data_IF_510853052704
#
_entry.id   IF_510853052704
#
_cell.length_a   1.000
_cell.length_b   1.000
_cell.length_c   1.000
_cell.angle_alpha   90.00
_cell.angle_beta   90.00
_cell.angle_gamma   90.00
#
_symmetry.space_group_name_H-M   'P 1'
#
loop_
_entity.id
_entity.type
_entity.pdbx_description
1 polymer ?
#
# COMPACT_ATOMS: atom_id res chain seq x y z
N UNK A 1 -11.24 -0.75 14.51
CA UNK A 1 -10.20 -0.97 13.57
C UNK A 1 -10.23 -2.22 13.54
N UNK A 2 -10.45 -2.73 12.22
CA UNK A 2 -10.97 -4.16 11.10
C UNK A 2 -9.18 -4.43 10.79
N UNK A 3 -9.23 -5.64 10.49
CA UNK A 3 -8.02 -6.94 10.33
C UNK A 3 -8.31 -7.27 9.57
N UNK A 4 -7.64 -7.79 7.97
CA UNK A 4 -7.56 -8.83 7.13
C UNK A 4 -6.26 -9.90 7.72
N UNK A 5 -7.02 -11.08 7.36
CA UNK A 5 -6.25 -12.25 7.42
C UNK A 5 -5.47 -12.07 6.37
N UNK A 6 -4.20 -12.07 5.92
CA UNK A 6 -3.07 -12.68 4.87
C UNK A 6 -3.16 -14.30 4.73
N UNK A 7 -3.12 -14.23 3.42
CA UNK A 7 -2.83 -15.68 3.43
C UNK A 7 -1.79 -16.69 3.86
N UNK A 8 -0.57 -16.18 4.57
CA UNK A 8 -0.02 -16.73 6.25
C UNK A 8 -0.25 -16.98 7.15
N UNK A 9 -1.61 -16.47 7.80
CA UNK A 9 -2.28 -16.34 8.28
C UNK A 9 -2.19 -14.83 9.29
N UNK A 10 -1.32 -13.79 8.91
CA UNK A 10 -0.95 -12.93 9.54
C UNK A 10 -1.76 -11.74 9.28
N UNK A 11 -2.11 -11.38 10.19
CA UNK A 11 -3.28 -10.34 10.28
C UNK A 11 -2.61 -8.55 10.30
N UNK A 12 -3.00 -8.12 8.90
CA UNK A 12 -2.88 -6.57 8.76
C UNK A 12 -3.99 -5.73 8.91
N UNK A 13 -4.01 -4.79 9.58
CA UNK A 13 -5.00 -3.76 9.49
C UNK A 13 -5.53 -3.45 8.61
N UNK A 14 -6.86 -3.27 7.61
CA UNK A 14 -7.70 -2.87 6.90
C UNK A 14 -7.33 -1.36 5.98
N UNK A 15 -6.61 -0.61 7.05
CA UNK A 15 -5.85 0.69 6.81
C UNK A 15 -4.70 1.18 7.33
N UNK A 16 -3.73 1.90 6.91
CA UNK A 16 -2.71 2.05 7.22
C UNK A 16 -2.22 3.35 6.55
N UNK A 17 -1.10 3.85 6.90
CA UNK A 17 -0.93 5.62 7.12
C UNK A 17 0.43 5.09 5.97
N UNK A 18 -0.20 5.94 5.01
CA UNK A 18 1.26 6.44 3.58
C UNK A 18 2.45 7.22 4.06
N UNK A 19 3.49 6.80 3.42
CA UNK A 19 4.42 7.55 3.55
C UNK A 19 4.90 8.55 2.15
N UNK A 20 4.59 8.22 1.05
CA UNK A 20 4.69 8.31 -0.31
C UNK A 20 4.73 10.12 -0.22
N UNK A 21 5.74 10.90 -0.48
CA UNK A 21 6.25 11.85 -0.85
C UNK A 21 5.74 13.06 0.39
N UNK A 22 6.29 12.41 1.61
CA UNK A 22 6.26 12.86 2.73
C UNK A 22 7.98 12.91 2.61
N UNK A 23 8.87 14.24 3.10
CA UNK A 23 10.13 14.99 2.84
C UNK A 23 10.79 14.55 4.20
N UNK A 24 11.95 13.53 3.97
CA UNK A 24 12.66 13.47 5.35
C UNK A 24 13.26 14.99 5.79
N UNK A 25 12.35 15.75 6.37
CA UNK A 25 13.06 17.20 6.89
C UNK A 25 12.77 16.82 8.37
N UNK A 26 12.47 16.24 8.45
CA UNK A 26 11.19 15.91 10.18
C UNK A 26 9.64 15.82 9.35
N UNK A 27 9.60 16.29 8.30
CA UNK A 27 7.65 16.32 8.26
C UNK A 27 7.47 14.39 8.29
N UNK A 28 8.20 13.42 7.63
CA UNK A 28 7.69 12.19 7.96
C UNK A 28 7.69 11.56 8.91
N UNK A 29 8.50 12.13 9.93
CA UNK A 29 8.58 11.98 11.54
C UNK A 29 7.53 12.21 12.50
N UNK A 30 7.32 13.32 12.12
CA UNK A 30 6.03 14.58 12.50
C UNK A 30 4.75 13.66 12.02
N UNK A 31 4.39 12.87 10.87
CA UNK A 31 3.20 12.76 9.91
C UNK A 31 2.99 11.10 10.54
N UNK A 32 4.20 10.51 10.92
CA UNK A 32 4.12 8.70 11.60
C UNK A 32 3.98 9.31 13.31
N UNK A 33 4.33 9.93 13.69
CA UNK A 33 3.88 9.88 15.19
C UNK A 33 2.52 10.56 15.15
N UNK A 34 1.73 11.48 14.93
CA UNK A 34 0.34 11.97 14.59
C UNK A 34 -0.25 10.86 14.09
N UNK A 35 -0.11 9.90 13.52
CA UNK A 35 -0.71 8.91 12.60
C UNK A 35 -1.12 7.80 13.71
N UNK A 36 0.31 7.26 14.15
CA UNK A 36 0.02 6.44 15.65
C UNK A 36 -0.43 7.34 16.74
N UNK A 37 -0.56 8.21 17.33
CA UNK A 37 -0.98 9.13 18.08
C UNK A 37 -2.73 9.05 17.85
N UNK A 38 -2.91 9.04 16.84
CA UNK A 38 -4.54 8.95 16.11
C UNK A 38 -4.99 7.58 16.33
N UNK A 39 -4.38 6.34 16.14
CA UNK A 39 -4.82 5.25 15.81
C UNK A 39 -4.61 4.16 15.03
N UNK A 40 -3.66 4.85 13.79
CA UNK A 40 -3.11 3.83 12.90
C UNK A 40 -2.12 3.16 13.88
N UNK A 41 -2.07 1.88 13.15
CA UNK A 41 -1.35 0.44 13.77
C UNK A 41 -1.02 -0.08 12.58
N UNK A 42 -0.81 0.69 11.20
CA UNK A 42 0.16 -0.06 9.92
C UNK A 42 0.42 1.08 9.45
N UNK A 43 2.02 1.33 8.82
CA UNK A 43 2.46 2.34 8.66
C UNK A 43 2.91 2.04 7.02
N UNK A 44 2.95 2.79 6.26
CA UNK A 44 3.46 2.22 4.53
C UNK A 44 4.42 3.09 4.60
N UNK A 45 5.82 2.77 3.76
CA UNK A 45 6.90 3.46 3.18
C UNK A 45 7.57 2.23 2.25
N UNK A 46 8.66 2.96 2.08
CA UNK A 46 9.47 2.08 0.72
C UNK A 46 11.11 2.80 1.03
N UNK A 47 12.15 1.90 0.40
CA UNK A 47 13.57 1.94 0.05
C UNK A 47 13.74 3.90 -0.74
N UNK A 48 12.49 3.60 -1.96
CA UNK A 48 12.45 4.58 -2.50
C UNK A 48 12.16 6.15 -1.96
N UNK A 49 11.35 5.55 -1.18
CA UNK A 49 11.02 7.49 -0.29
C UNK A 49 11.49 8.35 0.01
N UNK A 50 12.99 7.23 0.42
CA UNK A 50 14.00 7.79 1.06
C UNK A 50 13.42 8.06 2.84
N UNK A 51 12.84 8.02 2.99
CA UNK A 51 12.61 8.28 4.91
C UNK A 51 11.73 7.70 5.35
N UNK A 52 12.64 6.08 5.26
CA UNK A 52 12.73 4.59 6.36
C UNK A 52 13.10 5.18 7.65
N UNK A 53 14.34 6.11 7.34
CA UNK A 53 15.13 6.33 8.66
C UNK A 53 14.13 7.42 9.78
N UNK A 54 13.26 7.72 9.09
CA UNK A 54 12.38 8.99 10.24
C UNK A 54 11.06 8.03 10.19
N UNK A 55 10.77 7.28 9.26
CA UNK A 55 9.48 6.43 9.84
C UNK A 55 10.33 5.30 11.10
N UNK A 56 11.23 4.86 11.12
CA UNK A 56 11.77 3.45 12.29
C UNK A 56 11.99 4.41 13.34
N UNK A 57 12.42 5.60 13.10
CA UNK A 57 12.80 6.84 14.62
C UNK A 57 11.19 7.18 14.97
N UNK A 58 10.65 7.72 14.40
CA UNK A 58 9.01 7.49 14.94
C UNK A 58 8.29 6.47 15.42
N UNK A 59 8.39 5.27 14.76
CA UNK A 59 7.77 3.92 15.64
C UNK A 59 8.71 4.18 17.04
N UNK A 60 10.01 3.85 16.58
CA UNK A 60 10.52 4.36 18.17
C UNK A 60 10.21 4.90 19.15
N UNK A 61 10.00 5.88 18.84
CA UNK A 61 10.00 7.86 19.65
C UNK A 61 8.54 7.68 20.37
N UNK A 62 7.07 6.88 19.36
CA UNK A 62 5.77 7.06 19.44
C UNK A 62 5.49 6.17 21.25
N UNK A 63 5.76 5.60 21.48
CA UNK A 63 5.57 5.25 22.45
C UNK A 63 4.33 3.60 22.51
N UNK A 64 3.92 3.59 21.27
CA UNK A 64 3.28 2.53 20.89
C UNK A 64 4.34 1.13 21.16
N UNK A 65 3.77 0.07 21.90
CA UNK A 65 4.77 -1.41 21.44
C UNK A 65 4.95 -1.83 19.81
N UNK A 66 6.31 -1.94 19.87
CA UNK A 66 6.47 -2.40 18.52
C UNK A 66 5.51 -3.78 17.27
N UNK A 67 5.45 -4.50 18.68
CA UNK A 67 4.44 -5.55 18.27
C UNK A 67 2.73 -5.16 17.88
N UNK A 68 2.58 -3.76 18.64
CA UNK A 68 1.10 -3.15 17.86
C UNK A 68 1.25 -2.45 16.69
N UNK A 69 1.87 -2.70 16.18
CA UNK A 69 2.63 -1.80 14.61
C UNK A 69 2.89 -2.95 13.67
N UNK A 70 2.14 -2.79 12.82
CA UNK A 70 2.35 -3.50 11.20
C UNK A 70 3.07 -2.19 10.44
N UNK A 71 4.31 -2.36 10.02
CA UNK A 71 5.36 -1.95 9.37
C UNK A 71 5.48 -2.43 7.41
N UNK A 72 5.23 -2.03 6.57
CA UNK A 72 5.31 -2.27 5.55
C UNK A 72 6.57 -1.36 4.65
N UNK A 73 7.65 -2.21 4.26
CA UNK A 73 8.81 -1.48 3.56
C UNK A 73 8.76 -2.00 1.85
N UNK A 74 8.90 -1.54 1.24
CA UNK A 74 9.67 -2.01 -0.40
C UNK A 74 11.26 -2.24 -0.72
N UNK A 75 10.97 -2.92 -1.70
CA UNK A 75 12.41 -3.22 -1.93
C UNK A 75 12.92 -2.74 -3.44
N UNK A 76 13.88 -1.52 -3.55
CA UNK A 76 13.24 -1.03 -4.67
C UNK A 76 14.33 -1.64 -6.32
N UNK A 77 13.92 -1.60 -7.27
CA UNK A 77 14.01 -2.28 -8.19
C UNK A 77 15.70 -2.13 -8.96
N UNK A 78 16.65 -0.65 -8.30
CA UNK A 78 17.53 -0.82 -8.78
C UNK A 78 18.52 -2.43 -7.65
N UNK A 79 18.28 -2.58 -6.44
CA UNK A 79 18.74 -3.83 -5.77
C UNK A 79 18.47 -5.01 -5.79
N UNK A 80 17.78 -5.15 -6.75
CA UNK A 80 17.26 -6.70 -7.26
C UNK A 80 17.91 -7.68 -7.85
N UNK A 81 19.09 -7.07 -8.22
CA UNK A 81 20.27 -7.87 -8.55
C UNK A 81 21.37 -8.23 -7.54
N UNK A 82 20.94 -7.59 -6.36
CA UNK A 82 21.55 -8.14 -5.13
C UNK A 82 20.50 -7.40 -4.10
N UNK A 83 19.39 -8.16 -3.68
CA UNK A 83 18.28 -7.64 -3.00
C UNK A 83 18.60 -7.78 -1.79
N UNK A 84 19.81 -8.73 -0.86
CA UNK A 84 20.32 -8.80 0.01
C UNK A 84 20.65 -7.71 0.80
N UNK A 85 21.37 -6.60 -0.36
CA UNK A 85 21.94 -5.44 0.15
C UNK A 85 20.90 -4.73 0.57
N UNK A 86 19.62 -4.25 -0.64
CA UNK A 86 18.66 -3.43 -0.29
C UNK A 86 17.73 -4.21 1.07
N UNK A 87 17.32 -5.39 1.46
CA UNK A 87 16.97 -6.21 2.33
C UNK A 87 17.37 -5.28 3.43
N UNK A 88 18.93 -5.47 3.54
CA UNK A 88 19.67 -5.32 4.70
C UNK A 88 19.80 -3.68 5.38
N UNK A 89 19.90 -3.03 4.16
CA UNK A 89 19.73 -1.65 4.02
C UNK A 89 18.07 -1.15 4.82
N UNK A 90 17.19 -1.77 4.26
CA UNK A 90 16.20 -1.11 4.50
C UNK A 90 15.56 -1.57 6.28
N UNK A 91 15.96 -2.85 7.11
CA UNK A 91 16.18 -3.12 8.05
C UNK A 91 17.15 -2.18 9.09
N UNK A 92 18.15 -1.74 8.65
CA UNK A 92 19.11 -1.08 9.24
C UNK A 92 19.09 0.47 9.63
N UNK A 93 17.96 1.22 8.62
CA UNK A 93 17.21 2.17 8.58
C UNK A 93 15.95 2.34 8.99
N UNK A 94 15.24 1.77 9.44
CA UNK A 94 13.65 1.17 10.17
C UNK A 94 14.58 0.86 11.53
N UNK A 95 15.29 0.12 11.96
CA UNK A 95 15.80 -0.01 13.47
C UNK A 95 14.57 -0.81 14.26
N UNK A 96 14.23 -1.69 12.99
CA UNK A 96 13.48 -2.96 13.53
C UNK A 96 13.09 -3.69 12.48
N UNK A 97 12.61 -5.19 12.70
CA UNK A 97 11.54 -6.15 12.02
C UNK A 97 10.71 -5.41 10.98
N UNK A 98 10.17 -5.91 9.71
CA UNK A 98 9.37 -5.71 8.72
C UNK A 98 8.41 -6.33 8.90
N UNK A 99 6.71 -6.16 8.96
CA UNK A 99 5.72 -7.04 8.82
C UNK A 99 5.31 -7.60 7.42
N UNK A 100 5.82 -6.76 6.39
CA UNK A 100 5.15 -6.94 5.21
C UNK A 100 6.16 -6.30 4.26
N UNK A 101 7.38 -6.99 3.35
CA UNK A 101 7.68 -6.27 2.55
C UNK A 101 7.38 -6.93 0.69
N UNK A 102 7.77 -5.42 0.56
CA UNK A 102 7.39 -5.59 -1.04
C UNK A 102 8.13 -5.62 -1.92
N UNK A 103 8.07 -6.49 -3.32
CA UNK A 103 8.92 -6.26 -4.31
C UNK A 103 7.92 -4.72 -4.99
N UNK A 104 8.61 -4.03 -5.10
CA UNK A 104 7.74 -2.24 -5.59
C UNK A 104 7.79 -2.00 -6.89
N UNK A 105 8.55 -2.55 -7.55
CA UNK A 105 8.04 -2.58 -9.33
C UNK A 105 8.66 -3.64 -9.91
N UNK A 106 7.10 -4.50 -10.59
CA UNK A 106 7.20 -5.35 -11.78
C UNK A 106 8.65 -5.51 -12.69
N UNK A 107 9.48 -5.00 -12.42
CA UNK A 107 10.56 -5.36 -13.29
C UNK A 107 11.94 -5.82 -12.98
N UNK A 108 12.90 -6.38 -14.00
CA UNK A 108 14.10 -6.30 -13.79
C UNK A 108 14.10 -8.12 -13.32
N UNK A 109 14.71 -7.82 -12.14
CA UNK A 109 15.06 -9.57 -11.92
C UNK A 109 14.69 -9.98 -10.99
N UNK A 110 12.87 -9.95 -11.04
CA UNK A 110 12.02 -9.92 -10.17
C UNK A 110 11.71 -11.38 -9.35
N UNK A 111 12.42 -12.56 -10.13
CA UNK A 111 12.40 -13.83 -9.33
C UNK A 111 13.39 -13.94 -8.62
N UNK A 112 14.94 -13.45 -9.06
CA UNK A 112 15.58 -13.67 -7.79
C UNK A 112 16.22 -12.45 -6.68
N UNK A 113 15.09 -11.59 -6.64
CA UNK A 113 14.85 -10.64 -5.46
C UNK A 113 13.92 -11.48 -4.71
N UNK A 114 12.42 -12.09 -5.06
CA UNK A 114 11.65 -13.04 -4.53
C UNK A 114 12.06 -13.80 -3.43
N UNK A 115 13.26 -14.93 -4.41
CA UNK A 115 14.14 -15.84 -3.69
C UNK A 115 14.68 -15.31 -2.05
N UNK A 116 15.36 -14.40 -2.52
CA UNK A 116 15.98 -13.24 -1.38
C UNK A 116 14.76 -13.02 -0.18
N UNK A 117 13.78 -12.50 -0.64
CA UNK A 117 12.49 -12.28 0.63
C UNK A 117 12.26 -13.59 0.97
N UNK A 118 11.87 -14.70 0.21
CA UNK A 118 11.21 -15.82 0.77
C UNK A 118 12.38 -16.44 1.99
N UNK A 119 13.88 -16.23 1.93
CA UNK A 119 14.61 -16.48 2.91
C UNK A 119 14.82 -15.92 4.24
N UNK A 120 14.75 -14.39 3.90
CA UNK A 120 14.49 -13.71 5.18
C UNK A 120 13.32 -13.88 6.08
N UNK A 121 12.25 -14.09 5.24
CA UNK A 121 10.89 -14.50 5.61
C UNK A 121 10.71 -15.90 6.45
N UNK A 122 11.76 -16.93 5.59
CA UNK A 122 12.13 -17.97 6.50
C UNK A 122 12.71 -17.96 7.53
N UNK A 123 14.19 -16.74 7.75
CA UNK A 123 14.24 -16.51 9.08
C UNK A 123 13.92 -15.50 10.30
N UNK A 124 12.84 -15.12 9.48
CA UNK A 124 11.61 -14.34 10.46
C UNK A 124 11.85 -12.80 10.61
N UNK A 125 12.90 -12.37 9.95
CA UNK A 125 13.24 -11.19 9.64
C UNK A 125 12.01 -10.46 8.86
N UNK A 126 11.88 -10.67 8.05
CA UNK A 126 10.24 -10.45 7.25
C UNK A 126 9.10 -11.68 7.67
N UNK A 127 8.09 -11.28 8.38
CA UNK A 127 6.80 -11.46 8.41
C UNK A 127 6.25 -12.05 7.24
N UNK A 128 5.43 -11.01 6.38
CA UNK A 128 4.86 -11.44 5.08
C UNK A 128 5.68 -10.89 3.85
N UNK A 129 5.27 -11.44 2.90
CA UNK A 129 5.86 -10.91 1.45
C UNK A 129 4.73 -10.56 0.29
N UNK A 130 4.84 -9.99 -0.19
CA UNK A 130 3.92 -9.47 -1.23
C UNK A 130 4.55 -8.42 -2.71
N UNK A 131 3.51 -8.33 -3.50
CA UNK A 131 4.38 -7.19 -4.85
C UNK A 131 3.17 -6.15 -4.82
N UNK A 132 3.51 -4.79 -5.67
CA UNK A 132 3.62 -4.06 -5.65
C UNK A 132 3.02 -3.85 -7.19
N UNK A 133 2.20 -2.94 -8.01
CA UNK A 133 2.05 -2.97 -9.51
C UNK A 133 2.39 -3.85 -10.12
N UNK A 134 1.56 -5.53 -10.02
CA UNK A 134 1.81 -6.27 -10.71
C UNK A 134 0.43 -6.71 -11.90
N UNK A 135 0.47 -6.22 -12.87
CA UNK A 135 -0.60 -6.21 -13.65
C UNK A 135 -0.91 -7.57 -14.05
N UNK A 136 -2.36 -7.74 -14.70
CA UNK A 136 -2.28 -9.31 -15.43
C UNK A 136 -0.85 -9.94 -16.00
N UNK A 137 -1.01 -8.81 -17.34
CA UNK A 137 0.08 -9.63 -18.24
C UNK A 137 1.61 -9.93 -16.91
N UNK A 138 1.80 -8.72 -16.01
CA UNK A 138 3.19 -9.29 -15.32
C UNK A 138 2.71 -10.22 -14.24
N UNK A 139 1.36 -10.55 -13.61
CA UNK A 139 1.60 -11.74 -13.02
C UNK A 139 1.57 -12.90 -13.63
N UNK A 140 1.33 -13.22 -14.74
CA UNK A 140 1.26 -14.28 -15.71
C UNK A 140 2.83 -14.67 -15.63
N UNK A 141 3.30 -13.32 -16.15
CA UNK A 141 5.25 -13.85 -16.34
C UNK A 141 5.87 -14.25 -14.92
N UNK A 142 5.26 -13.63 -13.77
CA UNK A 142 6.34 -13.60 -12.23
C UNK A 142 5.77 -14.89 -11.31
N UNK A 143 4.59 -14.90 -11.63
CA UNK A 143 4.32 -15.68 -10.44
C UNK A 143 4.07 -17.07 -10.38
N UNK A 144 4.85 -17.82 -11.65
CA UNK A 144 4.91 -18.94 -11.88
C UNK A 144 6.43 -18.97 -11.77
N UNK A 145 6.91 -18.28 -11.02
CA UNK A 145 8.71 -18.69 -10.68
C UNK A 145 8.59 -18.45 -9.63
N UNK A 146 7.73 -18.22 -8.79
CA UNK A 146 7.72 -18.40 -7.20
C UNK A 146 7.23 -19.09 -6.81
N UNK A 147 8.08 -19.39 -5.50
CA UNK A 147 7.88 -20.73 -4.78
C UNK A 147 7.04 -20.56 -3.45
N UNK A 148 7.11 -19.41 -2.84
CA UNK A 148 5.60 -18.56 -2.31
C UNK A 148 4.97 -17.58 -2.35
N UNK A 149 3.31 -18.28 -2.62
CA UNK A 149 2.44 -17.15 -3.32
C UNK A 149 2.51 -15.43 -2.27
N UNK A 150 2.56 -14.02 -3.29
CA UNK A 150 2.39 -13.41 -2.60
C UNK A 150 1.23 -12.79 -1.56
N UNK A 151 0.96 -12.13 -0.39
CA UNK A 151 0.09 -11.84 0.53
C UNK A 151 -0.94 -11.05 -0.15
N UNK A 152 -0.04 -10.13 -0.28
CA UNK A 152 -0.96 -8.61 -1.71
C UNK A 152 0.05 -8.59 -2.61
N UNK A 153 -1.14 -7.85 -3.04
CA UNK A 153 -0.38 -6.99 -4.47
C UNK A 153 -1.06 -5.64 -4.30
N UNK A 154 -0.43 -4.62 -4.11
CA UNK A 154 -0.20 -3.30 -3.96
C UNK A 154 -0.62 -2.64 -4.97
N UNK A 155 -1.34 -1.55 -5.18
CA UNK A 155 -1.88 -0.88 -6.50
C UNK A 155 -2.62 -0.10 -6.74
N UNK A 156 -2.28 0.58 -7.99
CA UNK A 156 -3.33 1.63 -7.51
C UNK A 156 -4.78 1.71 -7.87
N UNK A 157 -5.54 2.12 -6.54
CA UNK A 157 -7.15 1.82 -6.72
C UNK A 157 -7.72 2.86 -6.06
N UNK A 158 -8.81 3.43 -6.66
CA UNK A 158 -9.86 4.06 -5.85
C UNK A 158 -10.98 4.17 -7.09
N UNK A 159 -12.37 4.69 -6.71
CA UNK A 159 -13.39 4.68 -7.19
C UNK A 159 -13.31 4.68 -8.77
N UNK A 160 -12.65 5.76 -9.40
CA UNK A 160 -12.35 5.83 -11.00
C UNK A 160 -11.48 4.65 -11.72
N UNK A 161 -10.84 4.00 -10.75
CA UNK A 161 -10.10 2.86 -11.37
C UNK A 161 -9.56 1.76 -10.21
N UNK A 162 -10.99 1.13 -10.53
CA UNK A 162 -11.04 -0.13 -9.65
C UNK A 162 -10.15 -1.86 -10.08
N UNK A 163 -9.65 -1.82 -11.74
CA UNK A 163 -8.48 -2.69 -11.17
C UNK A 163 -9.27 -3.96 -11.51
N UNK A 164 -10.26 -4.33 -12.13
CA UNK A 164 -11.19 -5.52 -12.37
C UNK A 164 -10.40 -6.63 -12.85
N UNK A 165 -9.70 -6.28 -13.91
CA UNK A 165 -9.71 -7.33 -14.34
C UNK A 165 -7.68 -7.81 -13.42
N UNK A 166 -7.10 -6.85 -13.10
CA UNK A 166 -5.94 -7.28 -11.82
C UNK A 166 -6.59 -8.25 -11.38
N UNK A 167 -7.87 -8.12 -10.11
CA UNK A 167 -8.32 -8.57 -9.49
C UNK A 167 -8.65 -9.93 -9.91
N UNK A 168 -9.43 -10.12 -11.30
CA UNK A 168 -9.71 -11.42 -11.85
C UNK A 168 -8.44 -12.19 -12.06
N UNK A 169 -7.24 -11.37 -12.32
CA UNK A 169 -6.01 -12.00 -12.61
C UNK A 169 -5.45 -12.99 -10.70
N UNK A 170 -6.00 -12.11 -9.99
CA UNK A 170 -5.72 -12.69 -8.74
C UNK A 170 -6.38 -13.50 -8.08
N UNK A 171 -7.49 -13.65 -8.55
CA UNK A 171 -8.55 -15.08 -7.89
C UNK A 171 -8.21 -16.51 -7.89
N UNK A 172 -8.70 -17.33 -6.79
CA UNK A 172 -8.00 -18.25 -6.45
C UNK A 172 -6.81 -18.33 -6.03
N UNK A 173 -6.35 -17.28 -5.28
CA UNK A 173 -4.99 -17.21 -5.03
C UNK A 173 -4.81 -16.50 -3.29
N UNK A 174 -5.76 -16.64 -2.81
CA UNK A 174 -6.10 -16.26 -1.68
C UNK A 174 -5.18 -14.95 -1.47
N UNK A 175 -4.84 -14.03 -2.01
CA UNK A 175 -4.46 -12.79 -2.00
C UNK A 175 -5.64 -11.60 -1.92
N UNK A 176 -4.60 -10.38 -1.37
CA UNK A 176 -5.64 -8.96 -1.17
C UNK A 176 -4.99 -7.85 -1.52
N UNK A 177 -5.46 -7.20 -2.39
CA UNK A 177 -5.41 -5.81 -3.11
C UNK A 177 -5.06 -4.98 -1.87
N UNK A 178 -4.45 -4.24 -1.80
CA UNK A 178 -3.97 -3.23 -0.88
C UNK A 178 -3.58 -1.48 -1.72
N UNK A 179 -4.42 -0.73 -1.68
CA UNK A 179 -4.69 0.49 -2.70
C UNK A 179 -3.53 1.57 -2.09
N UNK A 180 -3.12 1.91 -3.36
CA UNK A 180 -1.91 3.25 -2.83
C UNK A 180 -2.64 4.30 -4.20
N UNK A 181 -2.68 5.33 -3.22
CA UNK A 181 -3.83 6.28 -3.71
C UNK A 181 -4.98 6.09 -3.78
N UNK A 182 -5.54 5.83 -2.45
CA UNK A 182 -6.94 5.29 -2.75
C UNK A 182 -7.91 6.88 -3.06
N UNK A 183 -7.48 7.89 -2.49
CA UNK A 183 -8.04 9.20 -2.70
C UNK A 183 -7.39 9.80 -3.94
N UNK A 184 -7.13 9.11 -5.01
CA UNK A 184 -7.00 9.65 -6.11
C UNK A 184 -5.53 10.30 -6.48
N UNK A 185 -4.94 10.42 -4.93
CA UNK A 185 -3.87 11.77 -4.99
C UNK A 185 -3.63 12.66 -5.46
N UNK A 186 -5.09 13.29 -4.23
CA UNK A 186 -5.65 14.62 -5.34
C UNK A 186 -6.64 14.96 -5.92
N UNK A 187 -6.81 14.09 -7.12
CA UNK A 187 -7.68 14.03 -8.16
C UNK A 187 -8.90 14.65 -8.17
N UNK A 188 -9.47 15.89 -8.23
CA UNK A 188 -10.97 16.16 -7.98
C UNK A 188 -11.68 15.50 -8.07
N UNK A 189 -11.51 14.69 -9.56
CA UNK A 189 -12.44 14.07 -9.99
C UNK A 189 -12.92 12.96 -9.35
N UNK A 190 -11.98 12.12 -8.41
CA UNK A 190 -12.02 11.13 -7.48
C UNK A 190 -12.47 12.12 -5.74
N UNK A 191 -12.02 12.68 -5.61
CA UNK A 191 -12.18 13.41 -4.18
C UNK A 191 -13.27 14.49 -4.40
N UNK A 192 -14.24 15.22 -5.50
CA UNK A 192 -14.78 15.98 -5.33
C UNK A 192 -15.71 15.47 -6.50
N UNK A 193 -16.00 14.42 -6.41
CA UNK A 193 -17.29 13.12 -7.87
C UNK A 193 -19.01 13.99 -6.61
N UNK A 194 -19.32 14.22 -7.58
CA UNK A 194 -20.54 14.73 -7.10
C UNK A 194 -21.60 13.61 -6.35
N UNK A 195 -21.76 11.99 -7.04
CA UNK A 195 -22.06 11.41 -6.60
C UNK A 195 -21.78 10.69 -5.28
N UNK A 196 -20.72 10.59 -5.06
CA UNK A 196 -19.96 10.51 -3.63
C UNK A 196 -20.20 11.79 -2.53
N UNK A 197 -20.02 12.98 -3.21
CA UNK A 197 -20.63 13.26 -2.35
C UNK A 197 -22.53 13.38 -1.60
N UNK A 198 -23.23 13.32 -2.82
CA UNK A 198 -24.41 12.88 -2.45
C UNK A 198 -24.41 11.74 -1.32
N UNK A 199 -23.37 10.72 -1.09
CA UNK A 199 -23.79 9.87 -0.16
C UNK A 199 -22.80 10.09 0.96
N UNK A 200 -21.92 11.05 0.66
CA UNK A 200 -21.18 12.07 1.96
C UNK A 200 -22.50 12.59 2.77
N UNK A 201 -23.12 13.04 2.55
CA UNK A 201 -24.36 13.86 3.10
C UNK A 201 -25.05 13.30 3.66
N UNK A 202 -25.26 11.97 2.80
CA UNK A 202 -26.37 10.71 3.87
C UNK A 202 -25.83 10.27 5.15
N UNK A 203 -24.28 10.02 4.99
CA UNK A 203 -23.57 9.14 6.23
C UNK A 203 -23.47 10.32 6.93
N UNK A 204 -22.97 11.62 6.92
CA UNK A 204 -22.77 12.55 7.70
C UNK A 204 -21.10 12.69 7.85
N UNK A 205 -20.33 12.09 6.45
CA UNK A 205 -19.18 12.03 6.55
C UNK A 205 -18.30 12.78 5.56
N UNK A 206 -16.97 12.92 5.02
CA UNK A 206 -16.63 13.46 4.25
C UNK A 206 -16.42 12.48 2.70
N UNK A 207 -16.04 13.18 1.39
CA UNK A 207 -15.99 11.93 0.38
C UNK A 207 -14.65 10.92 0.92
N UNK A 208 -13.75 11.57 1.55
CA UNK A 208 -12.76 10.78 1.82
C UNK A 208 -12.79 9.41 2.82
N UNK A 209 -13.64 9.66 3.82
CA UNK A 209 -14.45 9.10 4.68
C UNK A 209 -15.31 7.77 4.01
N UNK A 210 -15.79 8.28 2.83
CA UNK A 210 -16.93 7.31 1.51
C UNK A 210 -16.23 6.62 0.82
N UNK A 211 -15.04 7.12 0.34
CA UNK A 211 -14.07 6.32 -0.26
C UNK A 211 -13.36 5.34 -0.02
N UNK A 212 -12.79 5.37 1.17
CA UNK A 212 -12.16 4.74 2.25
C UNK A 212 -12.85 3.47 2.89
N UNK A 213 -13.98 3.62 3.05
CA UNK A 213 -15.18 2.77 3.46
C UNK A 213 -15.39 1.64 2.48
N UNK A 214 -15.78 2.68 1.21
CA UNK A 214 -16.03 1.70 0.48
C UNK A 214 -15.22 0.84 -0.10
N UNK A 215 -13.57 1.13 0.07
CA UNK A 215 -12.66 0.20 -0.38
C UNK A 215 -12.82 -0.73 0.64
N UNK A 216 -12.60 -0.55 1.71
CA UNK A 216 -12.69 -1.10 2.90
C UNK A 216 -13.51 -2.77 3.11
N UNK A 217 -14.46 -2.23 2.38
CA UNK A 217 -16.28 -3.22 1.83
C UNK A 217 -16.07 -4.19 1.09
N UNK A 218 -14.94 -3.88 0.18
CA UNK A 218 -14.92 -4.52 -0.93
C UNK A 218 -13.49 -5.32 -0.54
N UNK A 219 -12.66 -5.52 0.73
CA UNK A 219 -12.12 -6.23 1.24
C UNK A 219 -10.42 -5.63 0.80
N UNK A 220 -10.22 -4.42 -0.01
CA UNK A 220 -9.48 -3.61 -0.27
C UNK A 220 -8.67 -2.84 1.26
N UNK A 221 -7.12 -3.23 1.05
CA UNK A 221 -6.35 -2.78 2.67
C UNK A 221 -5.99 -1.06 1.74
N UNK A 222 -6.22 -0.05 2.18
CA UNK A 222 -6.13 1.23 2.46
C UNK A 222 -4.92 1.88 2.36
N UNK A 223 -4.17 2.74 1.91
CA UNK A 223 -2.88 3.59 2.21
C UNK A 223 -3.25 5.23 2.19
N UNK A 224 -4.21 5.76 2.73
CA UNK A 224 -4.71 7.24 2.69
C UNK A 224 -3.48 7.79 3.28
N UNK A 225 -2.96 9.25 2.78
CA UNK A 225 -1.65 10.03 2.81
C UNK A 225 -1.97 11.60 3.58
N UNK A 226 -1.62 11.62 4.77
CA UNK A 226 -1.55 12.73 4.98
C UNK A 226 -0.63 13.84 5.54
N UNK A 227 -0.07 15.03 5.74
CA UNK A 227 0.55 15.72 6.70
C UNK A 227 -0.08 16.92 7.53
N UNK A 228 -1.52 16.53 7.45
CA UNK A 228 -2.53 17.65 8.30
C UNK A 228 -3.08 16.69 9.22
N UNK A 229 -2.60 16.90 10.62
CA UNK A 229 -3.40 15.98 11.99
C UNK A 229 -4.95 15.86 11.75
N UNK A 230 -6.07 17.05 11.48
CA UNK A 230 -7.53 16.77 10.60
C UNK A 230 -7.30 15.48 10.52
N UNK A 231 -6.99 15.64 8.96
CA UNK A 231 -7.28 14.67 7.48
C UNK A 231 -6.65 13.53 8.51
N UNK A 232 -5.72 12.94 8.88
CA UNK A 232 -4.94 12.25 9.59
C UNK A 232 -6.17 11.22 10.46
N UNK A 233 -6.81 12.36 11.11
CA UNK A 233 -7.88 11.55 12.23
C UNK A 233 -8.78 11.40 11.09
N UNK A 234 -9.31 12.27 10.43
CA UNK A 234 -10.66 11.64 9.99
C UNK A 234 -10.28 10.71 9.22
N UNK A 235 -9.51 10.68 8.42
CA UNK A 235 -9.14 9.15 7.56
C UNK A 235 -9.37 7.97 8.33
N UNK A 236 -8.96 8.18 9.71
CA UNK A 236 -8.92 6.68 10.35
C UNK A 236 -10.60 6.54 11.12
N UNK A 237 -11.41 7.14 10.61
CA UNK A 237 -12.77 7.47 11.23
C UNK A 237 -13.80 7.02 10.26
N UNK A 238 -13.24 5.72 9.86
CA UNK A 238 -14.38 5.20 8.69
C UNK A 238 -14.94 3.38 8.90
N UNK A 239 -15.02 3.49 10.29
CA UNK A 239 -15.42 2.11 11.04
C UNK A 239 -16.61 2.32 12.07
N UNK A 240 -17.02 3.26 11.89
CA UNK A 240 -18.54 4.02 12.91
C UNK A 240 -19.93 3.87 12.11
N UNK A 241 -19.58 3.26 10.96
CA UNK A 241 -20.72 3.25 9.88
C UNK A 241 -20.23 1.98 8.46
N UNK A 242 -21.61 1.96 7.98
CA UNK A 242 -21.41 0.97 6.60
C UNK A 242 -22.05 1.49 5.45
N UNK A 243 -21.81 1.39 4.00
CA UNK A 243 -22.42 1.92 3.37
C UNK A 243 -23.30 1.07 2.68
N UNK A 244 -24.50 1.07 2.23
CA UNK A 244 -25.32 0.21 2.03
C UNK A 244 -25.61 -0.12 0.36
N UNK A 245 -25.66 -1.06 0.23
CA UNK A 245 -25.30 -2.35 -1.43
C UNK A 245 -25.84 -1.50 -2.22
N UNK A 246 -27.29 -0.05 -1.97
CA UNK A 246 -27.34 1.19 -3.23
C UNK A 246 -26.54 1.85 -3.53
N UNK A 247 -25.78 2.48 -2.24
CA UNK A 247 -24.46 3.54 -2.02
C UNK A 247 -23.29 2.67 -2.70
N UNK A 248 -22.94 1.38 -2.91
CA UNK A 248 -21.90 0.83 -2.90
C UNK A 248 -21.57 0.62 -4.60
N UNK A 249 -23.24 -0.18 -4.84
CA UNK A 249 -23.09 0.20 -6.54
C UNK A 249 -22.87 1.49 -7.03
N UNK A 250 -23.52 2.72 -6.65
CA UNK A 250 -23.31 3.52 -7.28
C UNK A 250 -21.82 4.21 -7.21
N UNK A 251 -20.84 3.59 -6.18
CA UNK A 251 -19.59 3.86 -6.21
C UNK A 251 -18.65 3.10 -7.55
N UNK A 252 -19.20 1.80 -7.63
CA UNK A 252 -18.46 0.23 -7.69
C UNK A 252 -18.74 1.12 -9.89
N UNK A 253 -19.91 2.22 -10.17
CA UNK A 253 -20.37 2.45 -11.19
C UNK A 253 -19.58 3.58 -11.75
N UNK A 254 -18.51 4.35 -11.27
CA UNK A 254 -17.58 5.12 -11.12
C UNK A 254 -16.40 4.82 -11.79
N UNK A 255 -16.46 3.30 -12.51
CA UNK A 255 -14.88 2.98 -13.01
C UNK A 255 -15.00 3.13 -14.26
N UNK A 256 -13.44 4.18 -14.47
CA UNK A 256 -13.37 4.13 -15.78
C UNK A 256 -11.78 3.71 -15.78
N UNK A 257 -11.73 2.55 -15.70
CA UNK A 257 -10.51 1.91 -15.61
C UNK A 257 -10.45 0.34 -16.55
N UNK A 258 -11.37 0.36 -17.04
CA UNK A 258 -12.42 -0.98 -17.61
C UNK A 258 -11.82 -0.81 -19.54
N UNK A 259 -10.76 -1.76 -19.81
CA UNK A 259 -10.05 -1.71 -21.08
C UNK A 259 -9.44 -0.48 -20.69
N UNK A 260 -8.55 0.31 -20.35
CA UNK A 260 -7.77 0.84 -20.32
C UNK A 260 -6.28 0.27 -20.13
N UNK A 261 -5.14 0.60 -21.11
CA UNK A 261 -3.90 0.11 -20.78
C UNK A 261 -3.53 0.35 -19.06
N UNK A 262 -2.77 -0.84 -18.54
CA UNK A 262 -2.01 -0.12 -17.50
C UNK A 262 -1.03 0.10 -17.56
N UNK A 263 -0.62 0.67 -16.49
CA UNK A 263 0.35 1.92 -16.60
C UNK A 263 1.87 1.36 -16.78
N UNK A 264 2.10 0.38 -16.06
CA UNK A 264 3.34 -0.75 -15.77
C UNK A 264 3.32 -1.86 -16.78
N UNK A 265 2.27 -1.60 -18.09
CA UNK A 265 2.48 -2.22 -19.27
C UNK A 265 2.87 -1.18 -20.46
N UNK A 266 3.26 -0.19 -20.18
CA UNK A 266 3.96 0.45 -20.95
C UNK A 266 5.33 0.45 -21.21
N UNK A 267 5.79 0.40 -22.76
CA UNK A 267 7.06 0.85 -23.05
C UNK A 267 7.86 1.94 -22.21
N UNK A 268 9.13 1.56 -21.55
CA UNK A 268 9.92 3.12 -21.25
C UNK A 268 9.64 3.18 -19.97
N UNK A 269 8.58 2.66 -18.77
CA UNK A 269 8.09 2.69 -17.25
C UNK A 269 9.19 2.56 -16.40
N UNK A 270 9.37 1.29 -17.01
CA UNK A 270 11.15 0.72 -15.94
C UNK A 270 12.15 1.56 -16.36
N UNK A 271 12.47 2.29 -17.31
CA UNK A 271 13.38 3.16 -17.45
C UNK A 271 13.09 4.22 -16.98
N UNK A 272 11.94 4.60 -17.10
CA UNK A 272 11.29 6.15 -16.49
C UNK A 272 11.92 6.39 -14.71
N UNK A 273 11.14 4.88 -14.14
CA UNK A 273 11.28 4.70 -12.71
C UNK A 273 12.73 4.54 -12.19
N UNK A 274 13.74 3.99 -12.89
CA UNK A 274 15.34 3.56 -12.62
C UNK A 274 16.04 5.07 -12.63
N UNK A 275 15.38 6.09 -13.65
CA UNK A 275 16.13 7.29 -13.36
C UNK A 275 15.30 8.21 -12.23
N UNK A 276 14.33 8.27 -12.35
CA UNK A 276 13.71 8.62 -11.45
C UNK A 276 13.92 8.81 -9.54
N UNK A 277 14.02 7.23 -9.26
CA UNK A 277 14.41 6.85 -7.74
C UNK A 277 16.09 6.73 -7.73
N UNK A 278 16.64 7.09 -7.97
CA UNK A 278 18.02 6.26 -7.67
C UNK A 278 18.63 6.34 -5.96
N UNK A 279 19.26 5.41 -5.38
CA UNK A 279 19.08 5.28 -3.70
C UNK A 279 20.88 5.19 -3.80
N UNK A 280 21.25 6.16 -3.06
CA UNK A 280 22.45 5.98 -2.88
C UNK A 280 22.49 5.27 -1.57
N UNK A 281 23.79 4.98 -1.02
CA UNK A 281 24.00 3.99 0.13
C UNK A 281 24.68 5.33 1.36
#
# INVERSE_FOLDING_TARGET
MEYITLNDGTKIPAIGFGTFMIPADGSTYTAVKEALKAGYRHIDTAAAYFNEEEVGKAIKDSGVARNEIFLTSKLWLQDYDDAKVGVERSLRKLGTNIDLYLIHQPYGNVAAAWKVLEDYKAKGDIRSIGVSNMTPTLWNTFIPQFDTMPSVNQIKYNPLYQQKDTIEAMAGHDMHIEAWGPLGQGDANVIKNSAITEIAQKYGKDNGQIILRWEIQHGVIVLPKSTKPARIASNLDVFDFELSGEDMAVIDALDQGVGQPHFHDNPGVEQMLRSAFVIED
#
